data_IF_466966423951
#
_entry.id   IF_466966423951
#
_cell.length_a   1.000
_cell.length_b   1.000
_cell.length_c   1.000
_cell.angle_alpha   90.00
_cell.angle_beta   90.00
_cell.angle_gamma   90.00
#
_symmetry.space_group_name_H-M   'P 1'
#
loop_
_entity.id
_entity.type
_entity.pdbx_description
1 polymer ?
#
# COMPACT_ATOMS: atom_id res chain seq x y z
N UNK A 1 -12.15 23.24 -6.28
CA UNK A 1 -10.67 23.31 -6.76
C UNK A 1 -9.80 22.78 -7.43
N UNK A 2 -9.58 22.66 -8.39
CA UNK A 2 -8.95 21.74 -9.44
C UNK A 2 -7.55 21.42 -9.34
N UNK A 3 -7.57 19.92 -9.05
CA UNK A 3 -6.24 19.88 -8.63
C UNK A 3 -5.90 18.94 -10.33
N UNK A 4 -4.93 19.74 -10.82
CA UNK A 4 -4.33 20.20 -11.71
C UNK A 4 -3.28 18.99 -11.67
N UNK A 5 -2.97 17.97 -12.25
CA UNK A 5 -2.02 16.95 -12.80
C UNK A 5 -1.06 17.69 -13.30
N UNK A 6 0.30 17.88 -12.62
CA UNK A 6 1.33 18.40 -13.05
C UNK A 6 1.94 17.67 -14.03
N UNK A 7 1.72 17.63 -15.58
CA UNK A 7 2.88 16.81 -16.32
C UNK A 7 4.27 17.46 -16.70
N UNK A 8 4.87 16.70 -15.81
CA UNK A 8 6.47 17.28 -15.97
C UNK A 8 6.80 16.56 -17.44
N UNK A 9 7.24 17.64 -18.68
CA UNK A 9 7.53 18.02 -19.71
C UNK A 9 9.16 17.71 -19.55
N UNK A 10 9.72 16.23 -19.59
CA UNK A 10 11.00 16.33 -19.99
C UNK A 10 11.64 17.02 -21.36
N UNK A 11 12.35 17.85 -21.17
CA UNK A 11 13.32 18.47 -21.87
C UNK A 11 14.82 17.92 -21.99
N UNK A 12 14.54 17.48 -23.85
CA UNK A 12 15.44 16.98 -24.47
C UNK A 12 16.95 17.51 -24.68
N UNK A 13 17.83 17.76 -23.84
CA UNK A 13 19.01 18.17 -24.09
C UNK A 13 20.01 17.51 -25.17
N UNK A 14 19.63 17.63 -26.50
CA UNK A 14 21.03 17.18 -27.09
C UNK A 14 22.35 17.76 -27.01
N UNK A 15 23.37 17.06 -26.58
CA UNK A 15 24.41 17.58 -26.76
C UNK A 15 25.50 16.70 -27.38
N UNK A 16 26.25 17.74 -28.30
CA UNK A 16 26.85 17.57 -29.73
C UNK A 16 28.62 17.00 -28.85
N UNK A 17 28.53 16.39 -28.90
CA UNK A 17 30.26 15.91 -28.19
C UNK A 17 31.43 15.91 -29.30
N UNK A 18 32.12 17.10 -29.34
CA UNK A 18 33.42 17.07 -30.38
C UNK A 18 34.53 16.36 -29.60
N UNK A 19 35.39 15.49 -30.47
CA UNK A 19 36.58 14.59 -29.77
C UNK A 19 37.74 15.35 -29.60
N UNK A 20 38.21 15.26 -29.20
CA UNK A 20 39.77 15.57 -28.59
C UNK A 20 40.92 14.72 -28.10
N UNK A 21 41.33 14.08 -28.69
CA UNK A 21 42.74 12.87 -28.37
C UNK A 21 43.90 13.60 -27.77
N UNK A 22 44.20 13.58 -26.09
CA UNK A 22 45.16 13.65 -25.52
C UNK A 22 45.68 12.38 -25.05
N UNK A 23 47.16 12.90 -25.17
CA UNK A 23 48.25 11.81 -25.16
C UNK A 23 48.54 11.15 -23.73
N UNK A 24 49.24 10.06 -23.96
CA UNK A 24 49.60 9.11 -22.54
C UNK A 24 51.22 9.56 -22.08
N UNK A 25 51.04 10.18 -20.88
CA UNK A 25 51.84 10.18 -19.98
C UNK A 25 53.06 8.86 -19.69
N UNK A 26 54.34 8.65 -19.76
CA UNK A 26 55.09 7.78 -19.32
C UNK A 26 55.43 7.40 -17.91
N UNK A 27 55.66 6.29 -17.64
CA UNK A 27 55.47 5.71 -15.81
C UNK A 27 56.83 6.49 -15.44
N UNK A 28 56.67 6.84 -13.79
CA UNK A 28 57.53 7.45 -12.84
C UNK A 28 57.99 6.72 -12.23
N UNK A 29 59.29 6.62 -12.00
CA UNK A 29 59.95 5.78 -10.72
C UNK A 29 59.13 5.24 -9.50
N UNK A 30 59.57 4.34 -9.20
CA UNK A 30 59.38 3.77 -8.08
C UNK A 30 60.44 4.94 -6.51
N UNK A 31 59.95 4.98 -5.47
CA UNK A 31 60.48 5.71 -4.67
C UNK A 31 60.71 4.97 -3.38
N UNK A 32 61.23 4.45 -2.02
CA UNK A 32 61.25 3.45 -1.46
C UNK A 32 60.82 3.83 0.00
N UNK A 33 59.86 3.03 0.40
CA UNK A 33 58.53 3.35 1.38
C UNK A 33 59.28 3.63 2.88
N UNK A 34 58.62 4.09 3.38
CA UNK A 34 58.79 3.95 4.95
C UNK A 34 59.11 2.97 6.08
N UNK A 35 59.40 2.97 6.90
CA UNK A 35 59.70 1.78 7.88
C UNK A 35 58.25 1.79 8.65
N UNK A 36 57.83 0.83 8.73
CA UNK A 36 56.71 0.52 9.72
C UNK A 36 56.87 0.75 11.38
N UNK A 37 56.45 1.63 12.22
CA UNK A 37 56.56 2.08 13.40
C UNK A 37 55.52 0.92 14.11
N UNK A 38 55.74 -0.19 15.06
CA UNK A 38 54.78 -0.84 15.25
C UNK A 38 53.89 0.30 16.76
N UNK A 39 52.85 0.31 16.50
CA UNK A 39 51.60 0.99 17.34
C UNK A 39 51.08 -0.17 17.93
N UNK A 40 51.42 -0.42 19.24
CA UNK A 40 50.73 -0.99 20.07
C UNK A 40 49.49 -1.10 20.72
N UNK A 41 48.54 -1.69 20.35
CA UNK A 41 46.83 -1.23 20.40
C UNK A 41 46.60 -1.32 21.89
N UNK A 42 45.81 -0.26 22.40
CA UNK A 42 45.44 -0.20 23.94
C UNK A 42 44.05 -1.14 23.53
N UNK A 43 43.59 -1.74 24.97
CA UNK A 43 42.82 -2.46 23.99
C UNK A 43 41.19 -1.52 24.10
N UNK A 44 40.28 -1.90 23.36
CA UNK A 44 38.98 -1.03 23.79
C UNK A 44 38.59 -1.31 24.68
N UNK A 45 37.92 -0.25 24.93
CA UNK A 45 36.99 -0.27 25.71
C UNK A 45 35.49 -0.94 25.65
N UNK A 46 34.60 -1.98 26.31
CA UNK A 46 33.81 -2.14 25.58
C UNK A 46 32.61 -1.42 25.14
N UNK A 47 32.21 -1.04 24.10
CA UNK A 47 30.91 -0.62 23.93
C UNK A 47 29.30 -0.91 24.44
N UNK A 48 28.83 -0.14 25.41
CA UNK A 48 27.16 -0.11 25.97
C UNK A 48 26.50 -0.88 25.04
N UNK A 49 26.39 -2.62 25.54
CA UNK A 49 25.36 -2.98 25.12
C UNK A 49 24.08 -2.12 25.64
N UNK A 50 23.18 -1.33 24.35
CA UNK A 50 21.86 -1.35 24.57
C UNK A 50 20.68 -2.25 25.21
N UNK A 51 20.38 -1.56 26.03
CA UNK A 51 19.18 -2.42 26.92
C UNK A 51 18.18 -2.35 26.52
N UNK A 52 17.59 -3.92 26.05
CA UNK A 52 16.47 -4.31 25.14
C UNK A 52 15.47 -3.08 25.55
N UNK A 53 15.43 -2.40 24.65
CA UNK A 53 13.78 -1.88 24.59
C UNK A 53 12.81 -2.54 25.30
N UNK A 54 12.21 -2.08 26.54
CA UNK A 54 10.69 -2.99 26.95
C UNK A 54 9.84 -3.11 26.00
N UNK A 55 9.35 -4.04 25.58
CA UNK A 55 8.21 -4.87 24.84
C UNK A 55 6.82 -3.91 25.66
N UNK A 56 6.08 -3.61 24.58
CA UNK A 56 4.99 -2.89 25.37
C UNK A 56 4.21 -3.92 25.82
N UNK A 57 3.57 -3.47 26.77
CA UNK A 57 2.12 -4.47 27.06
C UNK A 57 0.95 -4.45 25.99
N UNK A 58 0.52 -5.59 26.06
CA UNK A 58 -0.64 -5.87 25.05
C UNK A 58 -1.88 -4.75 25.28
N UNK A 59 -2.43 -4.17 24.24
CA UNK A 59 -3.62 -3.60 24.39
C UNK A 59 -3.34 -2.03 24.47
N UNK A 60 -2.06 -1.68 24.21
CA UNK A 60 -1.86 -0.39 24.65
C UNK A 60 -1.79 0.23 22.96
N UNK A 61 -1.75 -0.14 22.48
CA UNK A 61 -1.35 0.72 20.64
C UNK A 61 -0.33 1.30 20.34
N UNK A 62 0.39 0.89 21.40
CA UNK A 62 1.98 1.77 21.58
C UNK A 62 2.76 1.58 20.23
N UNK A 63 3.72 2.32 19.99
CA UNK A 63 4.31 2.05 18.91
C UNK A 63 5.68 1.25 18.65
N UNK A 64 5.26 0.12 18.62
CA UNK A 64 6.51 -1.35 18.68
C UNK A 64 7.89 -1.14 17.52
N UNK A 65 7.84 -0.59 16.27
CA UNK A 65 8.43 -0.41 15.27
C UNK A 65 8.70 1.09 14.56
N UNK A 66 9.33 1.85 14.21
CA UNK A 66 9.29 3.17 13.72
C UNK A 66 10.38 3.22 13.10
N UNK A 67 10.81 3.40 12.02
CA UNK A 67 12.16 3.40 11.27
C UNK A 67 12.05 2.73 9.40
N UNK A 68 12.97 2.41 9.29
CA UNK A 68 13.41 1.76 7.76
C UNK A 68 14.32 0.80 8.08
N UNK A 69 13.54 -0.33 7.59
CA UNK A 69 13.90 -1.69 7.45
C UNK A 69 14.72 -2.53 6.42
N UNK A 70 15.70 -3.32 6.22
CA UNK A 70 16.21 -3.81 4.96
C UNK A 70 15.47 -4.94 4.65
N UNK A 71 15.04 -5.31 3.48
CA UNK A 71 14.00 -6.18 2.90
C UNK A 71 14.99 -6.42 1.95
N UNK A 72 16.49 -6.48 2.05
CA UNK A 72 17.18 -7.13 0.85
C UNK A 72 17.65 -6.48 -0.17
N UNK A 73 18.51 -6.80 -1.03
CA UNK A 73 19.13 -6.26 -2.18
C UNK A 73 19.80 -4.55 -1.74
N UNK A 74 20.07 -4.23 -0.72
CA UNK A 74 20.36 -2.54 -0.23
C UNK A 74 19.11 -1.93 -0.23
N UNK A 75 17.94 -2.33 -0.24
CA UNK A 75 16.78 -2.10 -0.41
C UNK A 75 16.20 -1.50 1.33
N UNK A 76 15.52 -0.78 1.66
CA UNK A 76 15.09 -0.21 2.90
C UNK A 76 13.90 0.40 3.12
N UNK A 77 12.75 -0.85 3.62
CA UNK A 77 11.09 0.16 3.13
C UNK A 77 10.98 0.80 4.30
N UNK A 78 10.23 1.77 4.84
CA UNK A 78 9.93 2.91 5.93
C UNK A 78 8.67 2.37 6.25
N UNK A 79 8.21 2.09 7.75
CA UNK A 79 7.41 1.04 8.06
C UNK A 79 6.94 1.79 9.84
N UNK A 80 5.78 1.42 10.01
CA UNK A 80 5.59 1.85 11.61
C UNK A 80 4.79 0.80 11.91
N UNK A 81 5.01 -0.12 13.09
CA UNK A 81 4.18 -0.98 13.74
C UNK A 81 3.27 -0.56 15.64
N UNK A 82 2.74 -0.57 15.47
CA UNK A 82 1.82 -0.57 16.26
C UNK A 82 1.17 -1.97 17.23
N UNK A 83 0.90 -2.07 18.70
CA UNK A 83 0.93 -2.86 19.70
C UNK A 83 1.54 -4.24 19.38
N UNK A 84 0.97 -5.14 20.13
CA UNK A 84 1.61 -6.56 20.38
C UNK A 84 0.74 -7.74 20.11
N UNK A 85 0.79 -8.85 18.80
CA UNK A 85 -0.13 -9.63 19.62
C UNK A 85 0.11 -10.56 17.79
N UNK A 86 -0.25 -11.83 17.88
CA UNK A 86 -1.23 -12.13 16.56
C UNK A 86 -2.30 -12.51 16.52
N UNK A 87 -2.87 -12.63 15.67
CA UNK A 87 -2.22 -12.73 14.20
C UNK A 87 -1.70 -11.08 13.55
N UNK A 88 -0.85 -10.23 13.08
CA UNK A 88 -0.25 -9.14 12.55
C UNK A 88 -1.23 -8.83 11.17
N UNK A 89 -1.37 -7.45 11.39
CA UNK A 89 -2.20 -6.85 10.17
C UNK A 89 -1.48 -6.10 9.53
N UNK A 90 -1.47 -6.46 8.37
CA UNK A 90 -0.64 -5.46 7.58
C UNK A 90 -1.63 -4.57 6.65
N UNK A 91 -1.26 -3.25 6.57
CA UNK A 91 -2.10 -2.17 5.98
C UNK A 91 -1.40 -2.24 4.80
N UNK A 92 -2.29 -2.43 3.46
CA UNK A 92 -1.80 -2.00 2.43
C UNK A 92 -2.42 -0.73 1.56
N UNK A 93 -1.78 0.31 1.74
CA UNK A 93 -2.36 1.84 0.94
C UNK A 93 -2.93 1.73 -0.39
N UNK A 94 -4.03 2.64 -0.58
CA UNK A 94 -4.59 3.12 -2.01
C UNK A 94 -3.55 4.15 -2.32
N UNK A 95 -3.27 3.89 -3.74
CA UNK A 95 -3.10 4.51 -4.98
C UNK A 95 -1.86 3.73 -5.29
N UNK A 96 -0.76 3.98 -6.40
CA UNK A 96 0.35 3.40 -7.05
C UNK A 96 1.78 3.53 -6.06
N UNK A 97 2.16 2.89 -5.33
CA UNK A 97 3.24 3.57 -4.60
C UNK A 97 2.51 4.13 -3.06
N UNK A 98 2.01 3.97 -2.57
CA UNK A 98 1.38 4.37 -1.07
C UNK A 98 2.81 4.88 -0.18
N UNK A 99 2.60 6.01 0.57
CA UNK A 99 3.40 6.40 2.01
C UNK A 99 2.76 5.86 2.74
N UNK A 100 3.49 5.94 3.83
CA UNK A 100 3.14 5.23 5.38
C UNK A 100 1.93 5.89 5.83
N UNK A 101 1.57 6.74 5.19
CA UNK A 101 0.68 8.01 5.69
C UNK A 101 -1.00 7.60 4.80
N UNK A 102 -1.02 6.69 4.16
CA UNK A 102 -2.12 6.33 3.18
C UNK A 102 -3.10 5.44 4.18
N UNK A 103 -2.66 5.44 5.21
CA UNK A 103 -3.67 5.33 6.99
C UNK A 103 -3.34 6.26 7.62
N UNK A 104 -4.53 6.98 8.51
CA UNK A 104 -3.84 7.55 9.37
C UNK A 104 -3.54 6.93 10.33
N UNK A 105 -2.18 7.64 11.34
CA UNK A 105 -1.58 6.16 12.36
C UNK A 105 -2.79 6.06 13.10
N UNK A 106 -3.90 7.32 14.02
CA UNK A 106 -4.59 6.74 14.86
C UNK A 106 -5.26 5.80 14.66
N UNK A 107 -6.04 5.26 13.37
CA UNK A 107 -6.52 4.42 12.58
C UNK A 107 -5.91 2.95 13.06
N UNK A 108 -4.56 2.63 12.68
CA UNK A 108 -3.40 1.58 12.86
C UNK A 108 -3.36 1.87 14.49
N UNK A 109 -3.03 2.45 15.39
CA UNK A 109 -2.97 2.38 16.69
C UNK A 109 -4.22 2.03 17.79
N UNK A 110 -5.45 2.28 16.82
CA UNK A 110 -6.38 1.71 17.87
C UNK A 110 -6.68 0.05 17.37
N UNK A 111 -6.06 -0.43 15.95
CA UNK A 111 -6.13 -1.73 15.47
C UNK A 111 -5.00 -2.36 16.33
N UNK A 112 -3.53 -1.69 16.89
CA UNK A 112 -2.81 -2.02 17.42
C UNK A 112 -2.88 -2.23 18.88
N UNK A 113 -4.25 -1.61 19.50
CA UNK A 113 -4.87 -1.91 21.09
C UNK A 113 -5.01 -3.10 21.00
N UNK A 114 -5.53 -4.24 19.98
CA UNK A 114 -5.76 -5.61 20.03
C UNK A 114 -4.90 -6.38 19.22
N UNK A 115 -3.68 -6.09 18.33
CA UNK A 115 -2.98 -7.11 17.47
C UNK A 115 -1.81 -6.24 16.64
N UNK A 116 -0.83 -6.62 16.61
CA UNK A 116 0.29 -6.10 16.07
C UNK A 116 -0.27 -5.31 14.71
N UNK A 117 0.01 -3.90 14.64
CA UNK A 117 -0.80 -3.76 13.34
C UNK A 117 0.60 -2.72 12.58
N UNK A 118 0.80 -2.91 11.43
CA UNK A 118 1.83 -2.53 11.01
C UNK A 118 1.61 -1.60 9.07
N UNK A 119 2.06 -0.21 9.04
CA UNK A 119 1.66 0.36 8.10
C UNK A 119 3.13 0.51 7.57
N UNK A 120 3.10 0.71 6.12
CA UNK A 120 4.21 1.14 5.45
C UNK A 120 4.40 2.23 3.84
N UNK A 121 5.43 2.42 3.66
CA UNK A 121 5.69 3.15 2.58
C UNK A 121 6.08 2.31 1.49
N UNK A 122 5.70 1.78 0.03
CA UNK A 122 6.13 0.97 -1.01
C UNK A 122 7.50 1.38 -1.58
N UNK A 123 8.39 0.66 -2.40
CA UNK A 123 9.49 0.99 -3.18
C UNK A 123 9.24 2.01 -4.03
N UNK A 124 9.85 2.99 -3.89
CA UNK A 124 10.22 4.02 -4.95
C UNK A 124 8.77 5.20 -3.98
N UNK A 125 8.34 5.36 -2.96
CA UNK A 125 7.87 6.49 -2.52
C UNK A 125 8.94 6.53 -1.23
N UNK A 126 8.56 8.03 -1.02
CA UNK A 126 9.33 8.56 0.40
C UNK A 126 9.66 8.42 1.34
N UNK A 127 10.80 8.03 2.18
CA UNK A 127 10.43 7.25 3.16
C UNK A 127 11.55 5.53 2.70
N UNK A 128 11.13 5.38 1.75
CA UNK A 128 11.54 4.00 1.27
C UNK A 128 12.71 4.14 0.25
N UNK A 129 13.47 3.52 0.21
CA UNK A 129 14.58 3.19 -1.38
C UNK A 129 13.84 3.25 -2.27
N UNK A 130 14.16 3.83 -3.49
CA UNK A 130 14.03 3.70 -4.99
C UNK A 130 13.48 2.55 -5.08
N UNK A 131 12.31 2.66 -6.42
CA UNK A 131 11.98 1.55 -6.70
C UNK A 131 13.04 0.76 -7.79
N UNK A 132 13.53 -0.51 -8.10
CA UNK A 132 14.49 -0.84 -9.48
C UNK A 132 13.91 -1.29 -10.37
N UNK A 133 13.67 -0.30 -11.34
CA UNK A 133 12.85 -0.52 -12.64
C UNK A 133 11.51 -0.54 -12.89
N UNK A 134 10.65 -1.04 -13.52
CA UNK A 134 9.33 -0.83 -13.61
C UNK A 134 8.62 -2.01 -11.90
N UNK A 135 7.45 -1.44 -11.85
CA UNK A 135 6.60 -2.00 -10.29
C UNK A 135 5.70 -3.14 -10.96
N UNK A 136 6.05 -3.95 -10.42
CA UNK A 136 5.36 -5.54 -10.49
C UNK A 136 4.74 -5.99 -9.80
N UNK A 137 3.58 -6.69 -9.88
CA UNK A 137 3.02 -7.40 -8.34
C UNK A 137 3.30 -7.86 -7.98
N UNK A 138 4.15 -8.74 -8.50
CA UNK A 138 5.04 -9.69 -7.86
C UNK A 138 6.53 -9.52 -6.88
N UNK A 139 6.67 -7.88 -7.59
CA UNK A 139 7.40 -7.26 -7.03
C UNK A 139 7.16 -6.67 -5.41
N UNK A 140 6.04 -6.38 -5.64
CA UNK A 140 5.30 -5.63 -4.18
C UNK A 140 4.98 -6.06 -3.33
N UNK A 141 4.57 -7.98 -3.08
CA UNK A 141 4.30 -9.19 -2.78
C UNK A 141 5.39 -9.25 -2.18
N UNK A 142 6.50 -8.95 -2.75
CA UNK A 142 7.84 -10.27 -2.62
C UNK A 142 8.44 -9.00 -1.41
N UNK A 143 8.28 -7.74 -1.98
CA UNK A 143 8.86 -6.78 -0.93
C UNK A 143 8.22 -6.27 0.93
N UNK A 144 6.78 -6.65 0.40
CA UNK A 144 5.95 -6.73 1.93
C UNK A 144 6.07 -8.51 2.76
N UNK A 145 6.43 -9.57 1.84
CA UNK A 145 6.85 -10.30 2.76
C UNK A 145 8.54 -10.28 3.32
N UNK A 146 9.24 -9.60 2.48
CA UNK A 146 10.86 -9.42 2.81
C UNK A 146 10.88 -8.40 3.95
N UNK A 147 9.49 -7.43 4.28
CA UNK A 147 9.63 -6.70 5.20
C UNK A 147 9.06 -6.91 6.30
N UNK A 148 7.77 -8.32 6.80
CA UNK A 148 7.17 -9.28 7.56
C UNK A 148 8.31 -9.88 7.76
N UNK A 149 9.10 -10.58 7.36
CA UNK A 149 10.32 -11.15 7.26
C UNK A 149 11.37 -10.67 8.59
N UNK A 150 11.64 -9.09 8.01
CA UNK A 150 12.63 -8.83 8.96
C UNK A 150 12.04 -8.09 10.00
N UNK A 151 10.92 -7.61 9.91
CA UNK A 151 10.19 -7.14 11.23
C UNK A 151 9.96 -8.00 11.98
N UNK A 152 9.74 -9.51 11.85
CA UNK A 152 9.54 -10.84 12.78
C UNK A 152 10.99 -10.92 13.55
N UNK A 153 12.21 -10.48 12.98
CA UNK A 153 13.64 -10.42 13.27
C UNK A 153 13.94 -9.62 14.18
N UNK A 154 13.48 -8.06 13.72
CA UNK A 154 13.88 -7.13 14.44
C UNK A 154 12.92 -6.98 15.35
N UNK A 155 11.94 -6.95 15.55
CA UNK A 155 10.53 -6.35 16.49
C UNK A 155 9.64 -7.33 16.96
N UNK A 156 9.97 -8.84 16.62
CA UNK A 156 8.91 -9.70 17.21
C UNK A 156 8.06 -9.90 16.24
N UNK A 157 7.65 -8.98 15.33
CA UNK A 157 6.59 -8.97 15.14
C UNK A 157 5.75 -10.03 14.27
N UNK A 158 4.73 -10.92 14.78
CA UNK A 158 4.47 -11.96 14.34
C UNK A 158 3.78 -12.50 13.47
N UNK A 159 3.70 -13.90 12.70
CA UNK A 159 2.82 -14.18 11.65
C UNK A 159 1.56 -14.93 12.74
N UNK A 160 0.68 -15.58 12.14
CA UNK A 160 0.13 -15.78 10.87
C UNK A 160 -0.43 -14.15 10.61
N UNK A 161 -0.70 -13.57 9.24
CA UNK A 161 -0.58 -12.12 8.58
C UNK A 161 -2.41 -12.31 8.54
N UNK A 162 -3.01 -10.96 8.45
CA UNK A 162 -4.25 -10.21 8.05
C UNK A 162 -4.35 -9.12 6.92
N UNK A 163 -4.24 -9.57 6.12
CA UNK A 163 -3.67 -7.90 5.16
C UNK A 163 -5.59 -6.98 4.96
N UNK A 164 -5.06 -6.06 4.57
CA UNK A 164 -6.27 -4.98 4.64
C UNK A 164 -5.84 -3.96 3.72
N UNK A 165 -6.33 -3.99 2.62
CA UNK A 165 -6.44 -3.19 1.59
C UNK A 165 -7.10 -2.31 1.06
N UNK A 166 -6.77 -1.05 0.65
CA UNK A 166 -7.97 -0.02 0.50
C UNK A 166 -7.20 0.58 -0.78
N UNK A 167 -8.49 0.46 -1.94
CA UNK A 167 -8.33 1.27 -3.21
C UNK A 167 -7.25 0.65 -3.83
N UNK A 168 -6.24 0.79 -4.50
CA UNK A 168 -5.31 -0.04 -5.21
C UNK A 168 -4.35 -1.05 -4.21
N UNK A 169 -4.44 -0.60 -2.75
CA UNK A 169 -3.75 -1.77 -2.01
C UNK A 169 -5.28 -3.05 -1.51
N UNK A 170 -6.43 -2.69 -1.99
CA UNK A 170 -7.16 -3.92 -2.20
C UNK A 170 -6.53 -4.87 -2.67
N UNK A 171 -5.97 -4.68 -3.97
CA UNK A 171 -5.70 -5.77 -5.08
C UNK A 171 -4.10 -6.39 -4.56
N UNK A 172 -3.54 -5.43 -3.80
CA UNK A 172 -1.73 -5.59 -3.23
C UNK A 172 -2.21 -6.51 -2.28
N UNK A 173 -2.96 -6.38 -1.43
CA UNK A 173 -3.81 -7.76 -0.42
C UNK A 173 -4.37 -8.71 -0.67
N UNK A 174 -4.83 -8.91 -1.85
CA UNK A 174 -5.27 -9.68 -2.35
C UNK A 174 -4.44 -10.91 -3.34
N UNK A 175 -3.14 -10.03 -3.84
CA UNK A 175 -2.22 -10.77 -4.29
C UNK A 175 -1.21 -10.96 -3.11
N UNK A 176 -0.78 -10.50 -1.98
CA UNK A 176 -0.29 -11.06 -1.15
C UNK A 176 -0.74 -12.66 -0.77
N UNK A 177 -2.41 -12.64 -0.48
CA UNK A 177 -3.40 -13.45 0.17
C UNK A 177 -3.15 -15.11 -1.12
N UNK A 178 -2.95 -14.35 -1.82
CA UNK A 178 -3.13 -15.55 -3.17
C UNK A 178 -1.01 -16.38 -3.04
N UNK A 179 -0.47 -15.62 -3.23
CA UNK A 179 0.97 -15.93 -3.19
C UNK A 179 1.28 -16.44 -1.77
N UNK A 180 0.75 -16.67 -0.62
CA UNK A 180 1.09 -17.23 0.65
C UNK A 180 -0.03 -17.45 1.46
N UNK A 181 -1.21 -18.36 1.10
CA UNK A 181 -2.53 -18.70 1.68
C UNK A 181 -1.88 -19.44 2.69
N UNK A 182 -1.04 -20.11 3.09
CA UNK A 182 -0.87 -20.70 3.99
C UNK A 182 -0.78 -19.80 5.55
N UNK A 183 -0.11 -18.76 5.33
CA UNK A 183 0.58 -17.75 6.08
C UNK A 183 -0.81 -16.36 6.21
N UNK A 184 -1.50 -16.47 5.73
CA UNK A 184 -2.91 -15.37 5.64
C UNK A 184 -4.26 -15.98 6.37
N UNK A 185 -4.91 -15.49 7.49
CA UNK A 185 -5.75 -15.76 8.45
C UNK A 185 -6.91 -14.90 8.22
N UNK A 186 -6.96 -14.23 7.02
CA UNK A 186 -7.70 -12.91 6.66
C UNK A 186 -7.44 -12.00 5.58
N UNK A 187 -8.30 -11.34 4.75
CA UNK A 187 -8.42 -10.49 3.91
C UNK A 187 -9.50 -9.26 4.28
N UNK A 188 -8.94 -7.95 4.03
CA UNK A 188 -10.16 -7.30 4.67
C UNK A 188 -9.99 -6.31 2.59
N UNK A 189 -10.96 -6.22 2.14
CA UNK A 189 -10.73 -5.43 0.59
C UNK A 189 -11.61 -4.29 1.19
N UNK A 190 -11.18 -2.92 1.16
CA UNK A 190 -11.32 -1.71 1.40
C UNK A 190 -11.40 -0.84 0.28
N UNK A 191 -12.96 -0.67 -0.92
CA UNK A 191 -13.84 -0.13 -1.79
C UNK A 191 -12.71 0.17 -2.81
N UNK A 192 -12.45 -1.81 -3.36
CA UNK A 192 -11.14 -1.40 -4.81
C UNK A 192 -12.45 -2.15 -5.90
N UNK A 193 -11.95 -1.66 -6.59
CA UNK A 193 -12.49 -1.76 -8.27
C UNK A 193 -12.12 -2.81 -8.55
N UNK A 194 -10.56 -3.56 -8.78
CA UNK A 194 -9.68 -4.58 -9.06
C UNK A 194 -10.59 -5.49 -10.22
N UNK A 195 -11.79 -6.12 -9.26
CA UNK A 195 -12.53 -7.09 -9.60
C UNK A 195 -13.62 -6.88 -10.74
N UNK A 196 -13.42 -5.21 -10.93
CA UNK A 196 -14.82 -5.24 -12.02
C UNK A 196 -13.93 -3.84 -13.32
N UNK A 197 -14.52 -4.19 -13.83
CA UNK A 197 -14.02 -3.36 -15.49
C UNK A 197 -14.24 -2.37 -15.44
N UNK A 198 -12.66 -1.82 -15.19
CA UNK A 198 -12.42 -0.33 -14.89
C UNK A 198 -13.68 0.83 -15.59
N UNK A 199 -13.84 0.39 -17.23
CA UNK A 199 -14.90 1.06 -18.67
C UNK A 199 -16.13 1.01 -17.71
N UNK A 200 -16.70 -0.20 -16.54
CA UNK A 200 -18.12 -0.25 -16.44
C UNK A 200 -18.01 1.22 -15.11
N UNK A 201 -17.37 0.93 -14.13
CA UNK A 201 -17.08 1.22 -12.70
C UNK A 201 -16.97 3.11 -13.53
N UNK A 202 -16.03 3.72 -14.19
CA UNK A 202 -15.86 4.73 -15.20
C UNK A 202 -17.11 5.13 -15.68
N UNK A 203 -17.81 4.39 -16.50
CA UNK A 203 -18.89 4.60 -16.88
C UNK A 203 -20.23 5.06 -16.06
N UNK A 204 -20.64 3.87 -15.15
CA UNK A 204 -21.22 4.30 -14.27
C UNK A 204 -21.23 5.53 -13.30
N UNK A 205 -20.00 5.89 -13.25
CA UNK A 205 -19.66 7.55 -12.50
C UNK A 205 -20.50 8.48 -13.39
N UNK A 206 -20.99 8.31 -14.67
CA UNK A 206 -21.63 9.06 -15.28
C UNK A 206 -20.62 10.20 -16.61
N UNK A 207 -19.45 9.68 -16.10
CA UNK A 207 -18.01 10.01 -17.23
C UNK A 207 -18.42 9.39 -18.33
N UNK A 208 -17.52 10.60 -19.78
CA UNK A 208 -17.91 9.81 -20.88
C UNK A 208 -16.79 8.35 -21.07
N UNK A 209 -16.98 7.65 -21.88
CA UNK A 209 -16.60 6.67 -22.65
C UNK A 209 -15.06 7.00 -22.88
N UNK A 210 -14.96 8.15 -23.77
CA UNK A 210 -13.34 8.74 -24.34
C UNK A 210 -12.76 9.24 -22.73
N UNK A 211 -13.29 9.81 -21.62
CA UNK A 211 -12.70 10.31 -20.80
C UNK A 211 -12.02 9.33 -19.88
N UNK A 212 -13.17 8.16 -19.94
CA UNK A 212 -12.69 6.88 -19.19
C UNK A 212 -11.68 6.44 -20.09
N UNK A 213 -11.72 5.70 -21.18
CA UNK A 213 -10.32 5.15 -21.81
C UNK A 213 -9.19 6.28 -21.97
N UNK A 214 -8.99 7.61 -21.99
CA UNK A 214 -8.22 8.15 -21.92
C UNK A 214 -7.33 8.45 -20.29
N UNK A 215 -8.21 8.40 -19.59
CA UNK A 215 -7.92 7.56 -17.76
C UNK A 215 -7.34 6.64 -17.86
N UNK A 216 -7.87 5.13 -18.33
CA UNK A 216 -7.35 4.01 -18.36
C UNK A 216 -6.16 4.15 -19.20
N UNK A 217 -5.85 4.96 -20.41
CA UNK A 217 -4.44 4.73 -21.89
C UNK A 217 -3.24 5.63 -20.82
N UNK A 218 -3.63 6.39 -20.18
CA UNK A 218 -3.07 7.29 -18.84
C UNK A 218 -1.97 6.45 -18.16
N UNK A 219 -2.44 5.48 -17.11
CA UNK A 219 -2.27 4.84 -16.82
C UNK A 219 -1.53 3.29 -16.97
N UNK A 220 -0.67 2.90 -17.27
CA UNK A 220 -0.16 1.84 -17.83
C UNK A 220 0.71 0.63 -16.58
N UNK A 221 1.06 1.95 -15.48
CA UNK A 221 1.35 0.81 -14.64
C UNK A 221 0.56 0.21 -14.08
N UNK A 222 -0.53 0.76 -13.78
CA UNK A 222 -1.97 0.53 -13.07
C UNK A 222 -2.68 -1.05 -13.63
N UNK A 223 -2.36 -0.43 -15.05
CA UNK A 223 -3.44 -1.37 -16.08
C UNK A 223 -2.77 -2.60 -16.08
N UNK A 224 -0.81 -2.67 -15.98
CA UNK A 224 0.44 -4.17 -16.19
C UNK A 224 -0.23 -4.45 -14.72
N UNK A 225 -0.52 -4.09 -13.33
CA UNK A 225 -0.66 -4.73 -12.33
C UNK A 225 -2.11 -5.10 -11.92
N UNK A 226 -3.36 -4.62 -12.68
CA UNK A 226 -4.05 -5.53 -12.64
C UNK A 226 -4.54 -6.25 -13.69
N UNK A 227 -4.04 -6.49 -14.82
CA UNK A 227 -3.85 -7.91 -15.43
C UNK A 227 -3.14 -8.77 -14.91
N UNK A 228 -1.85 -8.22 -14.39
CA UNK A 228 -1.45 -9.11 -13.83
C UNK A 228 -2.12 -10.00 -12.45
N UNK A 229 -3.24 -9.54 -11.65
CA UNK A 229 -3.62 -9.46 -10.55
C UNK A 229 -4.97 -10.05 -11.18
N UNK A 230 -5.43 -10.11 -12.09
CA UNK A 230 -6.96 -10.98 -12.33
C UNK A 230 -6.75 -11.84 -13.19
N UNK A 231 -5.41 -12.10 -13.65
CA UNK A 231 -4.86 -13.23 -14.29
C UNK A 231 -4.47 -14.28 -13.31
N UNK A 232 -3.91 -13.86 -11.98
CA UNK A 232 -4.02 -15.19 -10.95
C UNK A 232 -5.37 -15.17 -9.96
N UNK A 233 -6.17 -14.63 -10.35
CA UNK A 233 -7.68 -14.72 -8.89
C UNK A 233 -8.14 -15.79 -8.44
N UNK A 234 -7.96 -16.86 -9.37
CA UNK A 234 -8.45 -18.10 -9.97
C UNK A 234 -7.64 -19.05 -9.39
N UNK A 235 -8.00 -20.26 -8.35
CA UNK A 235 -8.94 -19.88 -7.62
C UNK A 235 -8.77 -18.79 -6.27
N UNK A 236 -9.62 -18.33 -6.05
CA UNK A 236 -9.75 -17.89 -4.20
C UNK A 236 -9.15 -18.33 -3.32
N UNK A 237 -8.07 -18.07 -2.24
CA UNK A 237 -7.73 -18.89 -1.62
C UNK A 237 -9.06 -18.49 -0.35
N UNK A 238 -8.63 -20.03 0.37
CA UNK A 238 -10.06 -20.66 1.17
C UNK A 238 -9.57 -19.74 3.07
N UNK A 239 -9.62 -18.57 2.85
CA UNK A 239 -9.47 -17.66 4.15
C UNK A 239 -10.34 -16.65 4.06
N UNK A 240 -11.14 -16.11 5.29
CA UNK A 240 -12.09 -15.28 5.50
C UNK A 240 -11.83 -13.85 5.01
N UNK A 241 -12.88 -13.65 4.20
CA UNK A 241 -12.44 -12.43 3.59
C UNK A 241 -14.12 -11.60 3.74
N UNK A 242 -13.69 -10.16 3.97
CA UNK A 242 -14.72 -8.94 3.90
C UNK A 242 -14.49 -7.92 2.80
N UNK A 243 -15.64 -7.49 2.15
CA UNK A 243 -15.72 -6.68 1.38
C UNK A 243 -15.88 -5.23 1.98
N UNK A 244 -15.88 -4.26 1.94
CA UNK A 244 -16.62 -2.86 2.28
C UNK A 244 -16.12 -2.02 1.13
N UNK A 245 -17.65 -1.44 1.16
CA UNK A 245 -17.50 -0.47 0.15
C UNK A 245 -18.32 1.24 0.04
N UNK A 246 -17.25 1.76 0.03
CA UNK A 246 -18.01 3.22 0.15
C UNK A 246 -19.14 3.58 -0.47
N UNK A 247 -19.95 4.48 -0.13
CA UNK A 247 -21.45 4.42 -0.37
C UNK A 247 -21.74 6.12 -0.85
N UNK A 248 -20.61 6.79 -0.75
CA UNK A 248 -20.39 8.48 -0.97
C UNK A 248 -19.60 8.75 -2.08
N UNK A 249 -19.90 9.72 -3.01
CA UNK A 249 -19.14 10.39 -3.59
C UNK A 249 -18.41 11.78 -3.39
N UNK A 250 -16.72 11.37 -2.98
CA UNK A 250 -16.62 12.95 -3.01
C UNK A 250 -16.83 14.18 -3.28
N UNK A 251 -17.02 13.84 -4.58
CA UNK A 251 -17.88 14.92 -5.31
C UNK A 251 -19.26 15.30 -5.11
N UNK A 252 -20.21 14.43 -4.51
CA UNK A 252 -21.27 14.49 -4.08
C UNK A 252 -21.22 15.51 -2.95
N UNK A 253 -20.65 15.93 -2.13
CA UNK A 253 -21.00 16.90 -0.74
C UNK A 253 -22.52 17.32 -0.79
N UNK A 254 -23.75 17.04 -0.38
CA UNK A 254 -24.84 17.88 -0.59
C UNK A 254 -25.17 19.15 0.51
N UNK A 255 -23.88 18.83 1.03
CA UNK A 255 -23.54 20.51 2.27
C UNK A 255 -23.15 21.60 1.24
N UNK A 256 -22.44 20.84 -0.18
CA UNK A 256 -22.01 22.26 -1.27
C UNK A 256 -21.94 21.88 -2.47
N UNK A 257 -23.40 22.50 -3.50
CA UNK A 257 -23.78 22.14 -4.37
C UNK A 257 -22.89 22.71 -5.20
N UNK A 258 -21.85 23.56 -5.07
CA UNK A 258 -20.86 23.65 -6.03
C UNK A 258 -19.76 22.86 -6.72
N UNK A 259 -19.66 21.60 -5.50
CA UNK A 259 -18.79 20.81 -6.02
C UNK A 259 -19.89 19.17 -6.93
N UNK A 260 -21.06 19.47 -6.49
CA UNK A 260 -22.06 18.80 -7.35
C UNK A 260 -21.93 18.87 -9.19
N UNK A 261 -21.33 20.17 -9.36
CA UNK A 261 -21.10 20.67 -11.04
C UNK A 261 -20.23 20.12 -11.72
N UNK A 262 -18.77 20.00 -10.95
CA UNK A 262 -17.16 19.33 -11.20
C UNK A 262 -17.05 18.23 -11.73
N UNK A 263 -17.72 17.05 -11.27
CA UNK A 263 -17.36 15.85 -11.26
C UNK A 263 -17.74 15.06 -12.19
N UNK A 264 -18.96 15.31 -12.36
CA UNK A 264 -19.68 14.37 -13.56
C UNK A 264 -20.15 14.76 -15.07
N UNK A 265 -18.70 14.87 -15.38
CA UNK A 265 -18.37 15.98 -16.74
C UNK A 265 -19.55 16.71 -17.33
N UNK A 266 -19.49 17.85 -16.69
CA UNK A 266 -20.43 18.88 -16.06
C UNK A 266 -21.94 19.23 -16.55
N UNK A 267 -22.42 18.21 -16.30
CA UNK A 267 -23.70 17.87 -15.32
C UNK A 267 -24.02 18.14 -14.63
N UNK A 268 -25.24 18.95 -14.38
CA UNK A 268 -25.75 19.38 -13.07
C UNK A 268 -26.55 17.97 -12.60
N UNK A 269 -25.62 17.54 -11.51
CA UNK A 269 -25.74 16.14 -10.89
C UNK A 269 -26.51 16.38 -9.52
N UNK A 270 -28.08 15.77 -9.08
CA UNK A 270 -29.07 16.11 -7.97
C UNK A 270 -28.56 15.23 -7.31
N UNK A 271 -28.32 15.82 -5.60
CA UNK A 271 -27.80 15.02 -4.63
C UNK A 271 -28.71 13.24 -4.79
N UNK A 272 -29.79 13.38 -5.07
CA UNK A 272 -29.95 11.98 -5.41
C UNK A 272 -29.72 11.00 -6.28
N UNK A 273 -28.59 11.55 -7.45
CA UNK A 273 -28.76 10.97 -8.90
C UNK A 273 -27.12 10.42 -7.66
N UNK A 274 -26.33 11.39 -7.01
CA UNK A 274 -24.89 11.14 -6.53
C UNK A 274 -25.56 9.67 -5.56
N UNK A 275 -26.22 9.43 -4.81
CA UNK A 275 -26.35 8.69 -3.98
C UNK A 275 -26.94 7.17 -4.82
N UNK A 276 -27.70 7.30 -5.81
CA UNK A 276 -28.11 6.16 -7.03
C UNK A 276 -26.42 6.01 -7.61
N UNK A 277 -25.72 6.66 -8.15
CA UNK A 277 -23.88 6.19 -8.70
C UNK A 277 -23.46 5.43 -7.80
N UNK A 278 -23.44 6.08 -6.38
CA UNK A 278 -22.32 5.45 -5.35
C UNK A 278 -22.82 3.70 -5.26
N UNK A 279 -24.26 3.59 -4.89
CA UNK A 279 -25.01 2.39 -4.73
C UNK A 279 -24.69 1.48 -6.37
N UNK A 280 -25.42 2.28 -7.71
CA UNK A 280 -24.58 1.32 -8.21
C UNK A 280 -22.75 1.46 -8.81
N UNK A 281 -21.79 1.96 -8.33
CA UNK A 281 -20.76 1.59 -8.10
C UNK A 281 -20.50 0.05 -6.86
N UNK A 282 -21.09 0.57 -6.17
CA UNK A 282 -21.28 -0.78 -4.90
C UNK A 282 -21.98 -2.14 -5.29
N UNK A 283 -22.83 -1.60 -6.09
CA UNK A 283 -23.35 -2.95 -6.78
C UNK A 283 -22.58 -3.67 -7.59
N UNK A 284 -21.94 -2.94 -8.70
CA UNK A 284 -20.97 -3.30 -9.64
C UNK A 284 -19.89 -4.21 -8.93
N UNK A 285 -19.08 -3.28 -7.93
CA UNK A 285 -18.04 -4.05 -7.24
C UNK A 285 -18.47 -5.92 -6.54
N UNK A 286 -19.73 -5.53 -6.22
CA UNK A 286 -20.20 -6.64 -5.28
C UNK A 286 -20.56 -7.85 -6.63
N UNK A 287 -20.92 -7.40 -7.49
CA UNK A 287 -21.36 -8.51 -8.71
C UNK A 287 -20.12 -8.90 -9.45
N UNK A 288 -18.73 -7.89 -9.23
CA UNK A 288 -17.51 -8.61 -10.04
C UNK A 288 -17.14 -9.60 -8.42
N UNK A 289 -16.77 -9.38 -6.99
CA UNK A 289 -16.61 -10.07 -6.06
C UNK A 289 -17.28 -11.34 -5.87
N UNK A 290 -18.73 -10.94 -6.56
CA UNK A 290 -19.78 -12.64 -6.70
C UNK A 290 -19.48 -13.57 -7.58
N UNK A 291 -18.64 -13.30 -8.81
CA UNK A 291 -18.24 -14.03 -9.79
C UNK A 291 -16.36 -14.84 -9.28
N UNK A 292 -16.34 -14.74 -8.38
CA UNK A 292 -14.90 -15.19 -7.79
C UNK A 292 -15.71 -16.04 -6.40
N UNK A 293 -16.86 -15.15 -5.69
CA UNK A 293 -17.08 -15.87 -4.35
C UNK A 293 -18.73 -15.76 -4.55
N UNK A 294 -18.99 -16.76 -4.98
CA UNK A 294 -21.38 -16.60 -4.79
C UNK A 294 -21.71 -16.27 -3.91
N UNK A 295 -21.03 -16.38 -2.77
CA UNK A 295 -21.91 -16.50 -1.65
C UNK A 295 -20.73 -14.65 -0.47
N UNK A 296 -19.93 -13.64 -1.30
CA UNK A 296 -19.54 -13.09 -0.47
C UNK A 296 -20.49 -11.94 -1.32
N UNK A 297 -20.80 -11.12 0.53
CA UNK A 297 -21.35 -10.06 0.66
C UNK A 297 -20.58 -9.29 0.87
N UNK A 298 -20.96 -8.07 0.76
CA UNK A 298 -20.63 -6.63 0.89
C UNK A 298 -21.22 -6.04 2.18
N UNK A 299 -19.96 -4.97 3.07
CA UNK A 299 -20.84 -3.91 3.46
C UNK A 299 -20.57 -2.79 3.09
N UNK A 300 -21.72 -2.07 3.46
CA UNK A 300 -21.56 -1.04 2.49
C UNK A 300 -21.45 0.08 4.12
N UNK A 301 -20.33 1.27 3.87
CA UNK A 301 -20.88 2.47 4.83
C UNK A 301 -20.63 3.77 4.09
N UNK A 302 -21.44 5.47 4.90
CA UNK A 302 -21.71 6.38 4.59
C UNK A 302 -19.94 6.80 4.82
N UNK A 303 -19.39 6.74 3.59
CA UNK A 303 -17.87 7.64 3.56
C UNK A 303 -17.62 7.42 2.20
N UNK A 304 -17.17 8.34 1.40
CA UNK A 304 -16.62 8.68 0.00
C UNK A 304 -14.92 7.58 0.22
N UNK A 305 -14.51 7.57 -1.01
CA UNK A 305 -13.47 6.82 -1.31
C UNK A 305 -12.22 7.38 -0.48
N UNK A 306 -11.92 8.12 -0.79
CA UNK A 306 -10.59 8.95 -0.42
C UNK A 306 -11.19 9.35 1.18
N UNK A 307 -12.05 9.33 1.69
CA UNK A 307 -12.11 9.72 3.39
C UNK A 307 -12.55 8.74 3.99
N UNK A 308 -12.61 7.73 3.54
CA UNK A 308 -13.13 6.18 3.70
C UNK A 308 -12.69 5.91 4.92
N UNK A 309 -11.71 5.04 5.57
CA UNK A 309 -10.74 5.52 6.88
C UNK A 309 -11.07 6.43 7.45
N UNK A 310 -11.18 7.56 7.23
CA UNK A 310 -11.45 8.97 8.26
C UNK A 310 -12.84 8.84 8.68
N UNK A 311 -14.08 8.81 8.08
CA UNK A 311 -15.36 8.79 8.16
C UNK A 311 -15.94 7.78 8.39
N UNK A 312 -15.72 6.50 8.28
CA UNK A 312 -15.74 5.22 8.40
C UNK A 312 -15.29 4.29 9.30
N UNK A 313 -14.21 4.64 9.60
CA UNK A 313 -12.73 4.07 10.37
C UNK A 313 -13.42 3.27 11.88
N UNK A 314 -14.08 3.80 12.36
CA UNK A 314 -15.07 3.58 13.73
C UNK A 314 -16.41 1.69 13.25
N UNK A 315 -16.61 2.23 11.77
CA UNK A 315 -17.00 0.63 11.08
C UNK A 315 -16.16 -0.30 10.72
N UNK A 316 -15.17 0.10 9.94
CA UNK A 316 -14.44 -0.54 9.81
C UNK A 316 -13.64 -1.30 10.78
N UNK A 317 -13.35 -1.00 11.55
CA UNK A 317 -12.46 -1.68 12.54
C UNK A 317 -13.12 -2.98 12.92
N UNK A 318 -14.02 -3.37 13.69
CA UNK A 318 -14.79 -3.59 14.12
C UNK A 318 -14.66 -5.25 12.82
N UNK A 319 -14.97 -5.14 12.08
CA UNK A 319 -14.95 -5.91 11.08
C UNK A 319 -13.15 -6.34 10.35
N UNK A 320 -12.54 -5.52 10.69
CA UNK A 320 -11.07 -6.34 10.46
C UNK A 320 -10.71 -6.98 11.90
N UNK A 321 -11.21 -6.58 13.32
CA UNK A 321 -11.16 -7.17 14.64
C UNK A 321 -11.89 -8.42 14.88
N UNK A 322 -12.85 -8.66 14.05
CA UNK A 322 -13.53 -9.81 13.96
C UNK A 322 -12.71 -10.95 13.37
N UNK A 323 -11.92 -10.54 12.23
CA UNK A 323 -10.98 -11.32 11.64
C UNK A 323 -9.96 -11.83 12.32
N UNK A 324 -9.36 -10.85 13.25
CA UNK A 324 -8.42 -11.52 14.29
C UNK A 324 -8.99 -12.59 15.21
N UNK A 325 -10.29 -12.11 15.74
CA UNK A 325 -10.79 -13.14 16.52
C UNK A 325 -10.88 -14.41 16.39
N UNK A 326 -11.64 -14.50 15.24
CA UNK A 326 -11.88 -15.86 14.13
C UNK A 326 -10.29 -16.48 13.54
N UNK A 327 -8.84 -15.86 13.17
CA UNK A 327 -7.66 -16.09 13.30
C UNK A 327 -7.16 -16.56 14.81
N UNK A 328 -7.74 -16.17 16.04
CA UNK A 328 -7.63 -16.96 17.08
C UNK A 328 -7.98 -17.77 17.10
N UNK A 329 -9.20 -17.99 17.45
CA UNK A 329 -10.39 -19.23 17.74
C UNK A 329 -9.71 -20.71 16.69
N UNK A 330 -9.22 -20.18 15.21
CA UNK A 330 -8.89 -21.04 14.91
C UNK A 330 -7.52 -22.30 14.90
N UNK A 331 -6.77 -21.44 15.70
CA UNK A 331 -5.45 -21.90 16.30
C UNK A 331 -5.14 -22.80 17.25
#
# INVERSE_FOLDING_TARGET
MVLACSAFVASSVVACSSGTTASQPAPASASPAPSQATVTASPASPTPTAAPTPTPAPGTGAVVYDGRIDVGGGRKLEVKCFGVGAPTILLEGGGIAPGIDAYPSIFAAKLGNTTTTCQYSQAGTRGSSALPGTRTMAGVVGDAYALLGALKQAADVPDPYIFVGWSFGGGVALAEALAHPDQTKGLVILDTDFIVDFMKTCAASGRSRADCQKEYDGDIEAKSLEKELVSNIHPLPQIPLRIVSAMRFPECDPSDPSTLKASVGGRDVKAKDCADLAKQIADLQQKGWRTVNPKLEQTRVEADHDGLIDQAGDQISPIILDLVAQAREGT
#
